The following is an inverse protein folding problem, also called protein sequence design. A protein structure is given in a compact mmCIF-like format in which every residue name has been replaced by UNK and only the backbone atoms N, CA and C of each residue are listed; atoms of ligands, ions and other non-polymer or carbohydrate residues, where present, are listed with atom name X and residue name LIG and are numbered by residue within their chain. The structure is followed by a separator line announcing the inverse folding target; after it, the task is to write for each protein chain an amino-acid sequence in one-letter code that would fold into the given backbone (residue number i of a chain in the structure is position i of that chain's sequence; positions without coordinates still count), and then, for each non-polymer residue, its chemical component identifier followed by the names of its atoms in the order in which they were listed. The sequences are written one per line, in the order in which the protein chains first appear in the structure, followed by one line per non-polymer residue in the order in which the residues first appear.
data_IF_635004628390
#
_entry.id   IF_635004628390
#
_cell.length_a   1.000
_cell.length_b   1.000
_cell.length_c   1.000
_cell.angle_alpha   90.00
_cell.angle_beta   90.00
_cell.angle_gamma   90.00
#
_symmetry.space_group_name_H-M   'P 1'
#
loop_
_entity.id
_entity.type
_entity.pdbx_description
1 polymer ?
#
# COMPACT_ATOMS: atom_id res chain seq x y z
N UNK A 1 12.45 -4.12 11.23
CA UNK A 1 12.90 -4.96 10.50
C UNK A 1 11.79 -5.74 9.55
N UNK A 2 10.15 -5.69 9.88
CA UNK A 2 9.31 -5.97 9.15
C UNK A 2 8.95 -4.97 7.73
N UNK A 3 9.73 -3.76 7.20
CA UNK A 3 9.42 -2.75 6.60
C UNK A 3 9.76 -3.12 5.06
N UNK A 4 10.91 -3.70 4.76
CA UNK A 4 11.01 -3.89 3.50
C UNK A 4 10.93 -4.90 2.26
N UNK A 5 10.13 -5.91 2.98
CA UNK A 5 9.55 -7.58 2.04
C UNK A 5 8.49 -6.82 1.25
N UNK A 6 7.67 -6.18 1.05
CA UNK A 6 6.47 -6.08 0.18
C UNK A 6 6.85 -5.10 -0.99
N UNK A 7 7.79 -4.37 -0.59
CA UNK A 7 8.31 -3.28 -1.34
C UNK A 7 9.02 -3.77 -3.11
N UNK A 8 9.57 -4.92 -3.03
CA UNK A 8 10.04 -5.32 -3.92
C UNK A 8 9.52 -6.44 -4.94
N UNK A 9 8.80 -6.50 -4.38
CA UNK A 9 8.15 -7.83 -5.11
C UNK A 9 6.32 -7.75 -5.72
N UNK A 10 6.11 -6.08 -5.09
CA UNK A 10 4.30 -5.66 -6.06
C UNK A 10 5.20 -4.82 -7.73
N UNK A 11 6.01 -4.20 -7.25
CA UNK A 11 6.45 -3.56 -8.58
C UNK A 11 7.58 -3.45 -9.05
N UNK A 12 8.79 -4.10 -8.54
CA UNK A 12 10.20 -4.31 -9.58
C UNK A 12 10.64 -3.73 -9.18
N UNK A 13 11.29 -2.60 -7.87
CA UNK A 13 12.57 -1.42 -7.51
C UNK A 13 13.12 -2.36 -6.68
N UNK A 14 14.34 -2.66 -7.63
CA UNK A 14 15.47 -2.24 -6.34
C UNK A 14 15.81 -1.59 -5.75
N UNK A 15 15.58 -1.65 -4.11
CA UNK A 15 16.36 -0.88 -3.30
C UNK A 15 17.93 -1.17 -3.36
N UNK A 16 18.24 -0.30 -4.00
CA UNK A 16 20.32 0.00 -3.07
C UNK A 16 20.17 0.42 -1.47
N UNK A 17 20.88 -0.45 -0.64
CA UNK A 17 20.77 -0.54 0.78
C UNK A 17 22.21 0.52 0.76
N UNK A 18 21.76 1.28 1.18
CA UNK A 18 23.17 2.62 1.25
C UNK A 18 22.57 2.91 2.88
N UNK A 19 23.72 2.67 3.15
CA UNK A 19 24.14 3.46 4.83
C UNK A 19 23.52 3.06 5.62
N UNK A 20 24.23 2.16 7.11
CA UNK A 20 23.59 2.37 8.12
C UNK A 20 23.27 3.94 9.09
N UNK A 21 22.59 3.49 9.91
CA UNK A 21 22.39 3.88 11.56
C UNK A 21 22.09 3.56 12.37
N UNK A 22 22.69 3.56 13.29
CA UNK A 22 23.40 2.82 14.79
C UNK A 22 21.46 2.99 15.68
N UNK A 23 20.80 2.19 15.52
CA UNK A 23 19.86 2.59 16.40
C UNK A 23 20.08 1.65 17.89
N UNK A 24 20.76 2.01 19.14
CA UNK A 24 20.99 1.07 20.10
C UNK A 24 19.78 0.85 20.83
N UNK A 25 19.25 -0.22 20.48
CA UNK A 25 18.13 -0.97 21.44
C UNK A 25 18.77 -1.87 22.52
N UNK A 26 18.72 -1.72 23.86
CA UNK A 26 18.81 -2.09 25.06
C UNK A 26 18.54 -3.36 25.40
N UNK A 27 19.08 -4.36 25.48
CA UNK A 27 19.39 -5.86 25.46
C UNK A 27 17.93 -6.55 26.39
N UNK A 28 17.01 -7.25 25.70
CA UNK A 28 16.39 -7.89 26.41
C UNK A 28 17.03 -9.43 26.82
N UNK A 29 16.63 -9.96 28.22
CA UNK A 29 17.56 -10.49 28.71
C UNK A 29 17.08 -12.02 28.29
N UNK A 30 17.90 -12.99 27.82
CA UNK A 30 17.15 -13.61 27.23
C UNK A 30 17.17 -15.01 28.73
N UNK A 31 16.12 -16.12 28.40
CA UNK A 31 15.71 -16.78 29.49
C UNK A 31 16.22 -17.93 29.97
N UNK A 32 17.72 -17.64 30.13
CA UNK A 32 18.22 -18.20 31.36
C UNK A 32 18.66 -17.39 32.47
N UNK A 33 18.11 -16.59 32.25
CA UNK A 33 18.69 -15.57 33.70
C UNK A 33 17.12 -15.55 34.57
N UNK A 34 15.79 -16.09 34.50
CA UNK A 34 15.02 -16.44 35.37
C UNK A 34 14.72 -17.67 35.46
N UNK A 35 15.48 -18.18 36.76
CA UNK A 35 15.30 -18.94 37.65
C UNK A 35 13.72 -19.59 37.93
N UNK A 36 13.23 -21.02 38.01
CA UNK A 36 11.97 -21.47 38.03
C UNK A 36 11.42 -21.17 39.20
N UNK A 37 9.86 -19.87 38.99
CA UNK A 37 9.05 -20.19 39.91
C UNK A 37 7.56 -20.35 39.34
N UNK A 38 6.88 -21.32 39.54
CA UNK A 38 5.69 -21.47 39.10
C UNK A 38 4.30 -20.46 39.55
N UNK A 39 4.33 -18.94 38.84
CA UNK A 39 3.32 -18.57 39.36
C UNK A 39 1.90 -18.19 37.98
N UNK A 40 0.99 -18.27 38.75
CA UNK A 40 -0.36 -18.43 37.57
C UNK A 40 -0.43 -16.75 37.08
N UNK A 41 -0.26 -16.84 35.88
CA UNK A 41 0.09 -15.43 35.10
C UNK A 41 -1.21 -15.05 34.37
N UNK A 42 -2.27 -14.50 35.45
CA UNK A 42 -3.62 -14.06 34.79
C UNK A 42 -2.96 -12.98 33.43
N UNK A 43 -3.52 -13.55 31.97
CA UNK A 43 -3.10 -12.50 30.95
C UNK A 43 -3.84 -11.59 30.94
N UNK A 44 -3.42 -10.45 30.71
CA UNK A 44 -3.16 -9.05 30.75
C UNK A 44 -2.74 -8.77 29.04
N UNK A 45 -4.12 -9.19 28.18
CA UNK A 45 -4.06 -8.95 27.29
C UNK A 45 -3.79 -7.16 26.81
N UNK A 46 -2.83 -6.48 25.90
CA UNK A 46 -2.78 -5.13 25.58
C UNK A 46 -3.67 -4.95 24.60
N UNK A 47 -4.73 -4.32 25.23
CA UNK A 47 -5.94 -3.10 24.47
C UNK A 47 -4.77 -2.55 23.46
N UNK A 48 -5.12 -3.56 22.52
CA UNK A 48 -4.49 -2.18 21.29
C UNK A 48 -5.40 -1.82 20.59
N UNK A 49 -5.88 -0.88 20.69
CA UNK A 49 -6.92 -0.35 19.73
C UNK A 49 -6.78 0.05 17.88
N UNK A 50 -7.28 -1.16 17.87
CA UNK A 50 -7.04 -1.41 16.28
C UNK A 50 -8.49 -0.90 15.52
N UNK A 51 -8.02 0.13 14.55
CA UNK A 51 -9.19 0.70 13.78
C UNK A 51 -9.55 -0.40 13.06
N UNK A 52 -11.24 -0.99 13.26
CA UNK A 52 -11.85 -1.75 12.53
C UNK A 52 -11.81 -1.27 11.15
N UNK A 53 -10.85 -2.49 10.84
CA UNK A 53 -11.04 -3.15 8.90
C UNK A 53 -12.01 -2.88 9.07
N UNK A 54 -13.50 -2.35 7.96
CA UNK A 54 -14.38 -2.00 7.71
C UNK A 54 -14.23 -3.08 6.61
N UNK A 55 -15.03 -4.46 6.66
CA UNK A 55 -15.34 -5.62 5.50
C UNK A 55 -16.22 -4.64 4.80
N UNK A 56 -15.30 -4.20 4.00
CA UNK A 56 -15.93 -3.76 2.31
C UNK A 56 -17.02 -4.87 1.82
N UNK A 57 -18.14 -5.56 2.13
CA UNK A 57 -18.35 -6.28 1.44
C UNK A 57 -19.32 -4.97 -0.11
N UNK A 58 -18.71 -4.79 -0.76
CA UNK A 58 -19.37 -4.15 -2.08
C UNK A 58 -18.98 -5.27 -3.10
N UNK A 59 -20.29 -6.56 -3.46
CA UNK A 59 -19.87 -6.48 -4.52
C UNK A 59 -19.80 -5.54 -5.78
N UNK A 60 -19.48 -4.99 -6.20
CA UNK A 60 -19.56 -4.39 -8.01
C UNK A 60 -19.09 -5.34 -9.29
N UNK A 61 -20.29 -5.00 -10.09
CA UNK A 61 -19.66 -5.25 -11.32
C UNK A 61 -18.94 -5.11 -11.84
N UNK A 62 -17.73 -5.96 -12.86
CA UNK A 62 -17.22 -5.43 -14.00
C UNK A 62 -16.39 -4.19 -13.95
N UNK A 63 -14.95 -4.56 -13.95
CA UNK A 63 -13.73 -4.06 -15.40
C UNK A 63 -13.43 -3.02 -15.68
N UNK A 64 -14.31 -1.85 -14.67
CA UNK A 64 -13.51 -0.18 -14.35
C UNK A 64 -12.35 0.05 -14.18
N UNK A 65 -11.18 -0.01 -15.05
CA UNK A 65 -9.97 0.77 -14.75
C UNK A 65 -9.65 2.23 -14.33
N UNK A 66 -9.31 2.19 -13.37
CA UNK A 66 -9.21 3.53 -12.62
C UNK A 66 -9.03 4.65 -13.89
N UNK A 67 -9.39 5.80 -13.88
CA UNK A 67 -9.42 6.55 -15.36
C UNK A 67 -9.27 8.24 -14.60
N UNK A 68 -8.20 8.99 -15.41
CA UNK A 68 -7.35 10.39 -14.83
C UNK A 68 -8.64 11.31 -15.78
N UNK A 69 -9.19 11.92 -14.87
CA UNK A 69 -9.84 13.30 -15.22
C UNK A 69 -9.40 14.63 -15.43
N UNK A 70 -7.80 14.91 -14.47
CA UNK A 70 -7.09 15.88 -14.39
C UNK A 70 -5.49 15.55 -13.76
N UNK A 71 -4.49 15.73 -14.42
CA UNK A 71 -3.16 15.14 -14.22
C UNK A 71 -2.26 16.65 -14.03
N UNK A 72 -1.23 16.98 -13.36
CA UNK A 72 -0.78 18.39 -13.05
C UNK A 72 0.09 18.17 -12.17
N UNK A 73 1.84 17.65 -12.98
CA UNK A 73 2.84 17.32 -12.28
C UNK A 73 3.68 18.67 -12.34
N UNK A 74 3.23 19.78 -12.81
CA UNK A 74 4.32 21.01 -12.61
C UNK A 74 5.17 21.28 -13.68
N UNK A 75 4.93 20.65 -14.55
CA UNK A 75 6.69 20.64 -15.50
C UNK A 75 6.85 21.45 -16.61
N UNK A 76 5.62 22.48 -16.94
CA UNK A 76 5.45 23.31 -17.70
C UNK A 76 6.36 24.20 -17.14
N UNK A 77 6.94 24.22 -15.80
CA UNK A 77 7.32 25.79 -15.21
C UNK A 77 6.49 27.15 -14.83
N UNK A 78 5.85 27.07 -14.98
CA UNK A 78 4.99 28.38 -14.70
C UNK A 78 3.26 28.27 -14.04
N UNK A 79 3.15 29.14 -13.64
CA UNK A 79 2.34 29.57 -12.58
C UNK A 79 1.17 30.33 -12.88
N UNK A 80 0.17 30.29 -12.74
CA UNK A 80 -0.87 29.06 -12.76
C UNK A 80 -0.32 27.88 -13.97
N UNK A 81 -0.94 26.80 -14.06
CA UNK A 81 -0.36 25.87 -15.26
C UNK A 81 -1.79 26.53 -16.37
N UNK A 82 -1.85 25.65 -17.60
CA UNK A 82 -2.43 25.87 -18.46
C UNK A 82 -3.94 25.48 -18.01
N UNK A 83 -5.16 26.39 -17.92
CA UNK A 83 -6.71 26.32 -17.41
C UNK A 83 -6.51 26.45 -16.13
N UNK A 84 -6.03 26.48 -15.01
CA UNK A 84 -6.12 26.90 -14.22
C UNK A 84 -6.09 28.55 -14.15
N UNK A 85 -6.47 29.02 -12.46
CA UNK A 85 -6.38 30.55 -12.22
C UNK A 85 -5.96 30.35 -11.02
N UNK A 86 -4.93 31.59 -10.56
CA UNK A 86 -4.76 31.56 -9.00
C UNK A 86 -5.54 33.49 -8.25
N UNK A 87 -5.54 33.05 -7.64
CA UNK A 87 -6.70 34.60 -6.88
C UNK A 87 -5.74 34.86 -5.46
N UNK A 88 -5.45 35.97 -5.56
CA UNK A 88 -4.20 36.73 -4.08
C UNK A 88 -5.80 37.57 -3.47
N UNK A 89 -6.26 36.67 -2.70
CA UNK A 89 -7.17 37.35 -1.53
C UNK A 89 -7.14 37.97 -0.64
N UNK A 90 -7.69 39.15 0.00
CA UNK A 90 -7.15 39.51 1.13
C UNK A 90 -6.03 40.50 0.84
N UNK A 91 -5.07 40.19 -0.43
CA UNK A 91 -3.65 40.88 -0.32
C UNK A 91 -3.41 40.65 -1.99
N UNK A 92 -3.46 41.89 -2.91
CA UNK A 92 -3.52 41.63 -3.64
C UNK A 92 -1.63 41.88 -4.28
N UNK A 93 -0.69 42.18 -3.45
CA UNK A 93 0.35 42.47 -3.48
C UNK A 93 1.28 41.32 -2.71
N UNK A 94 0.58 39.79 -2.40
CA UNK A 94 0.81 38.67 -1.99
C UNK A 94 1.82 38.15 -3.60
N UNK A 95 2.78 37.58 -3.56
CA UNK A 95 3.49 36.44 -4.50
C UNK A 95 2.71 35.30 -5.15
N UNK A 96 1.46 35.23 -4.36
CA UNK A 96 0.64 34.11 -4.83
C UNK A 96 1.25 32.65 -4.54
N UNK A 97 0.78 31.48 -5.44
CA UNK A 97 1.35 30.63 -5.81
C UNK A 97 2.94 30.78 -6.99
N UNK A 98 3.87 29.63 -6.47
CA UNK A 98 4.99 29.94 -7.20
C UNK A 98 5.49 28.16 -8.01
N UNK A 99 6.31 28.46 -8.55
CA UNK A 99 7.14 27.20 -9.10
C UNK A 99 8.37 27.09 -8.39
N UNK A 100 8.37 25.90 -7.80
CA UNK A 100 9.98 25.27 -7.20
C UNK A 100 10.42 24.08 -7.63
N UNK A 101 11.96 23.94 -7.63
CA UNK A 101 12.60 22.93 -7.87
C UNK A 101 12.97 21.73 -7.16
N UNK A 102 12.09 21.92 -5.48
CA UNK A 102 12.15 21.35 -4.76
C UNK A 102 10.24 20.23 -5.02
N UNK A 103 10.98 19.13 -5.90
CA UNK A 103 9.29 18.44 -6.45
C UNK A 103 9.57 17.11 -5.88
N UNK A 104 8.55 16.57 -6.00
CA UNK A 104 8.27 15.13 -5.45
C UNK A 104 8.70 14.21 -6.77
N UNK A 105 8.46 14.68 -7.96
CA UNK A 105 8.73 13.88 -9.65
C UNK A 105 8.79 15.03 -10.57
N UNK A 106 9.44 14.54 -11.34
CA UNK A 106 10.40 15.76 -12.82
C UNK A 106 11.12 16.46 -12.12
N UNK A 107 10.86 18.04 -12.27
CA UNK A 107 11.52 19.18 -12.13
C UNK A 107 11.09 19.98 -11.30
N UNK A 108 9.68 20.41 -11.28
CA UNK A 108 8.79 21.45 -11.22
C UNK A 108 7.60 20.97 -9.91
N UNK A 109 7.39 21.74 -8.77
CA UNK A 109 6.53 21.66 -8.25
C UNK A 109 5.53 22.85 -7.96
N UNK A 110 4.37 22.99 -7.43
CA UNK A 110 3.79 24.39 -7.19
C UNK A 110 4.27 24.13 -5.56
N UNK A 111 4.39 25.48 -5.02
CA UNK A 111 4.78 25.49 -3.57
C UNK A 111 4.00 27.19 -3.27
N UNK A 112 3.40 27.43 -1.50
CA UNK A 112 3.66 28.96 -1.71
C UNK A 112 4.79 29.09 -0.29
N UNK A 113 4.81 30.22 -0.08
CA UNK A 113 6.04 30.74 0.62
C UNK A 113 5.21 31.44 2.33
N UNK A 114 6.57 31.31 3.04
CA UNK A 114 5.77 31.95 4.39
C UNK A 114 5.87 33.41 4.23
N UNK A 115 5.50 34.00 3.25
CA UNK A 115 4.99 35.64 2.77
C UNK A 115 4.52 36.51 3.40
N UNK A 116 4.98 37.79 3.52
CA UNK A 116 4.66 38.60 4.86
C UNK A 116 2.96 39.33 3.95
N UNK A 117 1.94 39.52 4.96
CA UNK A 117 1.04 39.92 3.98
C UNK A 117 1.30 41.47 4.58
N UNK A 118 0.68 42.21 3.64
CA UNK A 118 0.44 43.91 4.13
C UNK A 118 -0.88 44.08 4.83
N UNK A 119 -1.66 43.38 5.05
CA UNK A 119 -3.34 42.39 5.75
C UNK A 119 -2.82 42.01 6.32
N UNK A 120 -4.08 41.73 7.57
CA UNK A 120 -3.52 41.14 8.60
C UNK A 120 -3.43 39.17 8.27
N UNK A 121 -3.76 39.13 7.19
CA UNK A 121 -3.65 37.96 6.34
C UNK A 121 -3.84 37.50 4.89
N UNK A 122 -2.90 37.07 4.13
CA UNK A 122 -3.17 36.94 3.31
C UNK A 122 -3.80 35.73 3.00
N UNK A 123 -4.50 35.59 1.60
CA UNK A 123 -5.51 34.27 1.59
C UNK A 123 -5.26 33.78 -0.49
N UNK A 124 -4.67 33.01 -0.66
CA UNK A 124 -4.03 32.57 -2.41
C UNK A 124 -4.26 31.12 -2.26
N UNK A 125 -5.18 31.24 -3.54
CA UNK A 125 -5.98 30.46 -4.03
C UNK A 125 -5.40 29.79 -5.83
N UNK A 126 -5.08 28.51 -5.45
CA UNK A 126 -4.64 27.82 -6.82
C UNK A 126 -5.80 26.98 -7.38
N UNK A 127 -6.66 27.34 -8.44
CA UNK A 127 -7.96 27.15 -9.02
C UNK A 127 -8.13 25.69 -9.63
N UNK A 128 -8.21 25.01 -10.35
CA UNK A 128 -8.30 23.94 -11.41
C UNK A 128 -9.57 24.52 -12.28
N UNK A 129 -9.56 23.82 -13.52
CA UNK A 129 -9.96 23.91 -14.43
C UNK A 129 -11.31 23.29 -13.88
N UNK A 130 -12.46 23.75 -14.95
CA UNK A 130 -13.98 23.27 -14.74
C UNK A 130 -13.79 21.55 -15.00
N UNK A 131 -13.79 20.55 -14.08
CA UNK A 131 -14.20 19.06 -14.21
C UNK A 131 -15.34 18.94 -14.26
N UNK A 132 -15.63 17.97 -14.77
CA UNK A 132 -17.36 17.49 -14.90
C UNK A 132 -16.62 15.70 -14.19
N UNK A 133 -17.69 15.86 -12.93
CA UNK A 133 -17.14 14.40 -12.45
C UNK A 133 -18.55 13.41 -12.66
N UNK A 134 -18.02 12.49 -13.24
CA UNK A 134 -18.60 11.27 -13.59
C UNK A 134 -19.67 10.31 -12.62
N UNK A 135 -20.50 10.53 -12.82
CA UNK A 135 -21.86 9.84 -12.14
C UNK A 135 -21.76 8.32 -12.37
N UNK A 136 -21.83 7.50 -10.85
CA UNK A 136 -21.93 6.02 -10.82
C UNK A 136 -20.82 5.59 -10.56
N UNK A 137 -19.58 6.14 -10.44
CA UNK A 137 -18.04 5.63 -10.19
C UNK A 137 -17.56 6.59 -8.60
N UNK A 138 -16.99 6.01 -8.03
CA UNK A 138 -15.88 6.67 -6.89
C UNK A 138 -15.56 7.28 -7.45
N UNK A 139 -15.07 8.31 -6.62
CA UNK A 139 -14.12 9.69 -7.37
C UNK A 139 -13.02 10.02 -6.62
N UNK A 140 -11.65 10.63 -6.48
CA UNK A 140 -10.96 11.39 -6.14
C UNK A 140 -10.13 11.88 -6.61
N UNK A 141 -9.60 12.78 -5.71
CA UNK A 141 -8.38 13.86 -5.74
C UNK A 141 -7.36 13.20 -4.86
N UNK A 142 -6.13 13.06 -5.52
CA UNK A 142 -4.89 12.37 -5.29
C UNK A 142 -4.03 13.70 -5.45
N UNK A 143 -2.77 13.92 -4.40
CA UNK A 143 -1.67 14.78 -5.20
C UNK A 143 -0.86 14.31 -3.97
N UNK A 144 0.40 14.88 -4.25
CA UNK A 144 1.66 14.54 -3.08
C UNK A 144 1.78 16.46 -2.46
N UNK A 145 1.88 15.99 -1.04
CA UNK A 145 2.27 17.32 -0.32
C UNK A 145 3.57 17.64 0.70
N UNK A 146 4.12 18.53 0.59
CA UNK A 146 5.25 18.73 1.24
C UNK A 146 5.23 20.34 2.57
N UNK A 147 4.85 20.02 3.59
CA UNK A 147 5.16 20.96 4.41
C UNK A 147 6.89 21.17 5.20
N UNK A 148 7.31 22.61 5.33
CA UNK A 148 7.85 23.38 6.11
C UNK A 148 7.57 23.98 6.85
N UNK A 149 8.28 24.35 8.08
CA UNK A 149 8.01 25.57 9.06
C UNK A 149 6.40 24.97 10.00
N UNK A 150 6.43 23.93 10.06
CA UNK A 150 5.01 23.63 10.40
C UNK A 150 4.59 24.31 11.80
N UNK A 151 5.73 24.40 12.48
CA UNK A 151 5.40 25.11 13.92
C UNK A 151 4.43 26.29 14.08
N UNK A 152 4.70 26.80 12.49
CA UNK A 152 3.72 27.87 12.28
C UNK A 152 2.85 27.57 11.70
N UNK A 153 2.09 26.87 11.69
CA UNK A 153 1.14 26.46 10.58
C UNK A 153 0.33 27.48 10.97
N UNK A 154 -0.66 28.14 10.27
CA UNK A 154 -1.78 28.89 9.96
C UNK A 154 -3.61 28.26 9.38
N UNK A 155 -3.19 28.09 8.17
CA UNK A 155 -4.40 27.17 7.72
C UNK A 155 -3.83 26.89 6.33
N UNK A 156 -4.06 25.90 5.54
CA UNK A 156 -3.94 25.63 4.28
C UNK A 156 -4.73 24.36 3.88
N UNK A 157 -5.51 23.91 2.74
CA UNK A 157 -6.66 23.52 2.96
C UNK A 157 -7.18 23.15 1.21
N UNK A 158 -8.24 22.15 0.86
CA UNK A 158 -8.80 21.99 -0.58
C UNK A 158 -10.45 22.65 -0.32
N UNK A 159 -10.30 23.33 -1.08
CA UNK A 159 -12.10 24.27 -1.14
C UNK A 159 -12.58 23.36 -2.46
N UNK A 160 -13.72 23.33 -2.56
CA UNK A 160 -15.10 22.85 -3.74
C UNK A 160 -15.80 23.62 -4.38
N UNK A 161 -15.87 24.04 -5.31
CA UNK A 161 -17.34 24.94 -5.86
C UNK A 161 -17.67 23.90 -7.04
N UNK A 162 -19.23 24.07 -7.18
CA UNK A 162 -20.16 23.72 -8.31
C UNK A 162 -20.94 24.93 -8.74
N UNK A 163 -20.15 26.16 -8.68
CA UNK A 163 -20.80 27.15 -9.57
C UNK A 163 -19.87 27.43 -9.96
N UNK A 164 -18.98 29.26 -9.69
CA UNK A 164 -17.81 29.79 -10.18
C UNK A 164 -16.73 29.24 -9.69
N UNK A 165 -15.26 29.27 -10.59
CA UNK A 165 -14.42 29.21 -10.16
C UNK A 165 -13.72 30.45 -9.45
N UNK A 166 -14.35 31.46 -9.47
CA UNK A 166 -13.93 32.80 -9.41
C UNK A 166 -14.11 32.44 -7.09
N UNK A 167 -13.04 32.76 -6.16
CA UNK A 167 -13.42 32.57 -5.28
C UNK A 167 -14.44 34.10 -4.55
N UNK A 168 -14.27 34.96 -5.47
CA UNK A 168 -15.16 36.28 -4.72
C UNK A 168 -16.78 35.93 -5.30
N UNK A 169 -17.22 35.33 -5.93
CA UNK A 169 -18.11 34.71 -5.95
C UNK A 169 -18.92 34.11 -4.88
N UNK A 170 -17.95 33.56 -3.84
CA UNK A 170 -18.67 32.72 -2.64
C UNK A 170 -19.02 31.06 -2.92
N UNK A 171 -19.01 30.95 -4.03
CA UNK A 171 -19.49 29.33 -4.05
C UNK A 171 -18.67 28.45 -3.64
N UNK A 172 -18.08 28.49 -3.24
CA UNK A 172 -16.92 27.46 -3.10
C UNK A 172 -16.91 27.21 -1.28
N UNK A 173 -17.13 26.02 -0.63
CA UNK A 173 -17.23 25.52 0.63
C UNK A 173 -15.67 24.61 0.48
N UNK A 174 -15.15 24.72 1.69
CA UNK A 174 -13.93 23.72 2.44
C UNK A 174 -14.15 22.57 2.00
N UNK A 175 -13.49 21.51 1.69
CA UNK A 175 -13.49 20.06 1.91
C UNK A 175 -12.59 19.91 2.49
N UNK A 176 -11.34 20.15 2.59
CA UNK A 176 -10.48 19.61 3.53
C UNK A 176 -9.60 20.12 4.16
N UNK A 177 -9.66 21.05 5.38
CA UNK A 177 -8.32 21.66 6.27
C UNK A 177 -7.18 20.35 6.32
N UNK A 178 -5.90 20.49 5.83
CA UNK A 178 -4.83 19.74 6.19
C UNK A 178 -3.90 20.12 6.70
N UNK A 179 -4.42 20.22 8.31
CA UNK A 179 -3.81 20.67 9.72
C UNK A 179 -3.20 19.03 10.49
N UNK A 180 -3.10 18.07 9.62
CA UNK A 180 -2.57 16.95 9.70
C UNK A 180 -1.56 16.51 8.87
N UNK A 181 -0.51 15.76 9.11
CA UNK A 181 0.27 14.70 8.32
C UNK A 181 1.25 15.72 7.91
N UNK A 182 1.22 16.99 8.40
CA UNK A 182 2.30 18.04 8.19
C UNK A 182 3.73 17.51 8.34
N UNK A 183 4.42 17.49 7.06
CA UNK A 183 6.00 16.72 7.09
C UNK A 183 6.91 17.18 6.26
N UNK A 184 7.76 16.97 6.75
CA UNK A 184 8.89 17.96 5.77
C UNK A 184 9.23 16.68 4.52
N UNK A 185 8.88 15.81 4.44
CA UNK A 185 9.16 14.52 3.69
C UNK A 185 7.52 14.68 2.73
N UNK A 186 7.81 14.48 1.24
CA UNK A 186 6.90 14.22 0.80
C UNK A 186 5.21 12.85 0.48
N UNK A 187 4.36 13.32 1.41
CA UNK A 187 3.37 12.44 1.74
C UNK A 187 2.09 12.23 0.66
N UNK A 188 1.22 11.33 0.18
CA UNK A 188 -0.04 11.24 -0.24
C UNK A 188 -0.96 11.80 0.32
N UNK A 189 -2.10 12.92 -0.15
CA UNK A 189 -3.29 13.16 0.06
C UNK A 189 -4.42 12.28 -0.70
N UNK A 190 -5.52 12.03 -0.12
CA UNK A 190 -6.47 11.76 -0.95
C UNK A 190 -7.68 12.03 -0.47
N UNK A 191 -8.65 12.78 -1.09
CA UNK A 191 -10.00 13.25 -1.22
C UNK A 191 -11.05 13.32 -1.43
N UNK A 192 -11.87 12.28 -1.06
CA UNK A 192 -13.73 11.93 -1.79
C UNK A 192 -14.56 12.60 -2.31
N UNK A 193 -14.61 12.57 -3.52
CA UNK A 193 -15.24 13.53 -4.62
C UNK A 193 -16.43 12.72 -4.79
N UNK A 194 -17.15 11.53 -4.10
CA UNK A 194 -18.14 10.70 -4.70
C UNK A 194 -19.11 11.65 -4.30
N UNK A 195 -19.31 12.70 -3.16
CA UNK A 195 -20.46 13.55 -3.32
C UNK A 195 -20.87 14.10 -4.21
N UNK A 196 -20.15 14.68 -5.07
CA UNK A 196 -20.24 15.84 -6.40
C UNK A 196 -20.40 14.41 -7.71
N UNK A 197 -20.49 13.51 -7.54
CA UNK A 197 -20.79 12.84 -8.71
C UNK A 197 -21.85 13.13 -9.68
N UNK A 198 -21.24 13.39 -10.99
CA UNK A 198 -22.70 13.84 -11.79
C UNK A 198 -22.15 15.21 -11.77
N UNK A 199 -22.06 16.09 -11.62
CA UNK A 199 -22.16 17.30 -11.28
C UNK A 199 -21.01 17.91 -11.58
N UNK A 200 -20.38 19.51 -12.41
CA UNK A 200 -19.50 19.94 -12.72
C UNK A 200 -18.55 21.04 -11.49
N UNK A 201 -17.90 20.45 -11.24
CA UNK A 201 -16.63 21.56 -10.20
C UNK A 201 -15.64 22.04 -10.38
N UNK A 202 -15.03 22.82 -9.51
CA UNK A 202 -13.59 22.94 -9.49
C UNK A 202 -13.13 22.88 -8.06
N UNK A 203 -12.10 22.65 -7.78
CA UNK A 203 -11.34 22.44 -6.78
C UNK A 203 -10.29 23.44 -6.65
N UNK A 204 -9.84 24.15 -5.31
CA UNK A 204 -8.78 25.07 -4.79
C UNK A 204 -8.08 24.77 -3.96
N UNK A 205 -6.73 24.90 -4.27
CA UNK A 205 -5.67 24.53 -2.97
C UNK A 205 -5.43 26.18 -2.68
N UNK A 206 -5.95 26.38 -1.04
CA UNK A 206 -5.54 27.86 -0.41
C UNK A 206 -4.56 27.46 0.64
N UNK A 207 -4.69 28.44 0.41
CA UNK A 207 -3.40 29.09 1.52
C UNK A 207 -3.76 30.29 2.57
N UNK A 208 -3.39 30.53 3.78
CA UNK A 208 -3.49 31.47 4.34
C UNK A 208 -2.44 31.42 5.35
N UNK A 209 -2.24 32.96 5.80
CA UNK A 209 -0.96 32.96 6.82
C UNK A 209 -0.59 34.59 6.10
N UNK A 210 0.49 34.94 7.01
CA UNK A 210 1.55 35.64 7.57
C UNK A 210 2.51 35.07 8.08
N UNK A 211 3.86 35.40 7.30
CA UNK A 211 5.33 34.75 7.87
C UNK A 211 4.82 33.57 8.68
N UNK A 212 4.02 32.31 7.99
CA UNK A 212 3.39 31.25 8.65
C UNK A 212 4.20 30.38 8.25
N UNK A 213 3.59 28.78 7.71
CA UNK A 213 4.15 27.74 7.07
C UNK A 213 4.63 27.77 5.63
N UNK A 214 5.27 26.93 5.05
CA UNK A 214 5.76 26.22 3.53
C UNK A 214 4.68 25.32 2.93
N UNK A 215 3.97 25.62 1.82
CA UNK A 215 3.27 24.34 1.72
C UNK A 215 3.59 24.31 0.11
N UNK A 216 3.56 22.73 -0.27
CA UNK A 216 3.78 22.55 -1.62
C UNK A 216 3.25 21.17 -1.98
N UNK A 217 2.65 21.35 -3.26
CA UNK A 217 1.73 20.17 -3.69
C UNK A 217 2.23 20.05 -4.67
N UNK A 218 2.34 18.59 -5.73
CA UNK A 218 2.96 18.03 -6.93
C UNK A 218 1.85 17.14 -7.18
N UNK A 219 1.91 16.35 -8.24
CA UNK A 219 1.27 14.93 -8.98
C UNK A 219 -0.28 15.38 -8.39
N UNK A 220 -1.27 16.28 -9.26
CA UNK A 220 -2.53 16.62 -8.75
C UNK A 220 -3.14 15.89 -9.91
N UNK A 221 -4.03 14.77 -9.20
CA UNK A 221 -4.60 14.09 -10.16
C UNK A 221 -6.16 14.39 -9.94
N UNK A 222 -7.05 13.93 -10.39
CA UNK A 222 -8.43 13.65 -10.02
C UNK A 222 -8.72 12.28 -10.99
N UNK A 223 -8.77 11.30 -10.27
CA UNK A 223 -9.11 9.68 -10.98
C UNK A 223 -10.53 9.08 -10.70
N UNK A 224 -10.81 8.59 -11.41
CA UNK A 224 -12.99 8.07 -11.19
C UNK A 224 -12.70 6.60 -11.82
N UNK A 225 -13.23 5.86 -11.07
CA UNK A 225 -13.93 4.26 -11.17
C UNK A 225 -13.17 3.90 -9.71
N UNK A 226 -13.88 2.21 -9.75
CA UNK A 226 -13.11 2.24 -8.77
C UNK A 226 -12.08 1.82 -8.36
N UNK A 227 -11.37 2.58 -7.39
CA UNK A 227 -10.13 2.32 -7.01
C UNK A 227 -9.80 0.99 -6.77
N UNK A 228 -9.11 -0.03 -7.82
CA UNK A 228 -9.06 -1.69 -7.78
C UNK A 228 -7.74 -1.19 -6.27
N UNK A 229 -8.09 -1.92 -5.11
CA UNK A 229 -7.16 -2.29 -4.53
C UNK A 229 -6.09 -2.98 -5.47
N UNK A 230 -4.64 -2.37 -4.74
CA UNK A 230 -3.03 -3.25 -5.93
C UNK A 230 -3.05 -4.46 -5.28
N UNK A 231 -3.80 -5.48 -4.36
CA UNK A 231 -4.07 -6.20 -4.20
C UNK A 231 -4.92 -6.86 -3.45
N UNK A 232 -5.33 -7.88 -3.75
CA UNK A 232 -6.32 -8.97 -2.75
C UNK A 232 -5.41 -9.67 -2.07
N UNK A 233 -5.87 -9.80 -0.50
CA UNK A 233 -5.56 -10.56 0.66
C UNK A 233 -6.51 -11.63 0.42
N UNK A 234 -6.21 -13.12 0.20
CA UNK A 234 -6.88 -14.03 0.39
C UNK A 234 -6.82 -14.67 1.92
N UNK A 235 -7.59 -14.78 2.64
CA UNK A 235 -7.67 -15.62 3.90
C UNK A 235 -8.60 -16.90 3.83
N UNK A 236 -7.33 -17.68 3.79
CA UNK A 236 -7.81 -19.77 3.16
C UNK A 236 -8.10 -20.27 4.57
N UNK A 237 -7.53 -20.04 5.52
CA UNK A 237 -7.25 -21.20 6.81
C UNK A 237 -7.85 -20.01 8.05
N UNK A 238 -8.10 -18.96 7.99
CA UNK A 238 -9.15 -18.53 9.22
C UNK A 238 -8.25 -17.26 10.31
N UNK A 239 -7.59 -16.42 9.77
CA UNK A 239 -7.07 -15.37 10.47
C UNK A 239 -5.43 -14.51 9.96
N UNK A 240 -4.49 -15.37 9.92
CA UNK A 240 -3.10 -14.86 9.41
C UNK A 240 -3.31 -13.94 8.39
N UNK A 241 -4.00 -13.60 7.09
CA UNK A 241 -4.09 -12.52 6.32
C UNK A 241 -3.64 -11.38 7.00
N UNK A 242 -4.60 -11.47 8.36
CA UNK A 242 -4.14 -10.28 8.84
C UNK A 242 -2.65 -9.57 9.22
N UNK A 243 -1.62 -10.45 9.20
CA UNK A 243 -0.32 -10.15 9.18
C UNK A 243 0.53 -9.53 7.88
N UNK A 244 -0.50 -10.18 6.93
CA UNK A 244 -0.10 -9.12 5.33
C UNK A 244 -0.95 -8.13 5.17
N UNK A 245 -1.95 -8.18 5.99
CA UNK A 245 -2.88 -6.53 5.92
C UNK A 245 -1.71 -5.53 6.48
N UNK A 246 -1.40 -5.46 7.66
CA UNK A 246 -0.82 -4.84 8.39
C UNK A 246 0.88 -4.28 7.58
N UNK A 247 1.15 -5.63 6.80
CA UNK A 247 2.31 -5.00 6.06
C UNK A 247 2.03 -4.15 5.17
N UNK A 248 1.08 -4.10 4.38
CA UNK A 248 0.26 -3.96 3.29
C UNK A 248 0.03 -2.41 3.15
N UNK A 249 -0.53 -2.06 4.37
CA UNK A 249 -0.78 -0.82 5.03
C UNK A 249 -0.04 0.29 5.29
N UNK A 250 1.34 -0.58 6.07
CA UNK A 250 2.28 0.15 6.44
C UNK A 250 3.69 0.67 5.47
N UNK A 251 3.07 -0.06 4.88
CA UNK A 251 3.80 0.59 3.33
C UNK A 251 3.02 1.20 1.96
N UNK A 252 2.02 1.41 2.18
CA UNK A 252 0.91 2.42 1.68
C UNK A 252 0.43 1.70 0.41
N UNK A 253 0.47 0.48 0.49
CA UNK A 253 -0.50 -0.25 -0.29
C UNK A 253 -2.15 -0.62 -0.16
N UNK A 254 -2.84 0.15 -0.90
CA UNK A 254 -4.20 -0.37 -1.18
C UNK A 254 -4.39 -1.69 -0.83
N UNK A 255 -5.45 -2.29 -0.39
CA UNK A 255 -5.85 -3.62 -0.50
C UNK A 255 -7.34 -3.99 -0.16
N UNK A 256 -7.69 -5.13 -0.84
CA UNK A 256 -9.06 -5.68 -0.40
C UNK A 256 -8.74 -7.17 0.61
N UNK A 257 -9.75 -7.56 1.25
CA UNK A 257 -9.53 -8.40 1.88
C UNK A 257 -10.58 -9.59 1.54
N UNK A 258 -10.50 -11.03 1.34
CA UNK A 258 -11.36 -12.18 1.04
C UNK A 258 -11.48 -13.37 1.90
N UNK A 259 -12.26 -13.09 2.65
CA UNK A 259 -12.16 -14.56 3.71
C UNK A 259 -12.92 -15.37 3.08
N UNK A 260 -12.25 -16.41 2.90
CA UNK A 260 -12.98 -17.84 2.12
C UNK A 260 -13.77 -18.57 3.28
N UNK A 261 -13.61 -18.55 4.25
CA UNK A 261 -14.36 -19.22 5.17
C UNK A 261 -16.25 -18.75 5.89
N UNK A 262 -16.01 -17.22 5.23
CA UNK A 262 -17.47 -16.22 5.74
C UNK A 262 -17.65 -16.45 4.13
N UNK A 263 -17.20 -16.55 3.01
CA UNK A 263 -17.49 -16.70 2.05
C UNK A 263 -17.95 -18.08 1.61
N UNK A 264 -17.53 -18.99 2.26
CA UNK A 264 -17.94 -20.64 1.87
C UNK A 264 -17.44 -20.97 0.45
N UNK A 265 -16.41 -19.75 -0.13
CA UNK A 265 -15.89 -20.24 -1.20
C UNK A 265 -14.13 -19.47 -1.39
N UNK A 266 -13.40 -19.95 -2.32
CA UNK A 266 -12.26 -19.26 -3.03
C UNK A 266 -13.13 -17.58 -4.01
N UNK A 267 -12.56 -16.92 -4.29
CA UNK A 267 -12.47 -15.96 -5.05
C UNK A 267 -12.23 -16.51 -6.41
N UNK A 268 -13.33 -15.71 -7.80
CA UNK A 268 -13.48 -16.42 -8.81
C UNK A 268 -12.21 -15.65 -9.60
N UNK A 269 -12.48 -16.61 -11.14
CA UNK A 269 -11.46 -15.37 -11.96
C UNK A 269 -11.94 -14.05 -11.67
N UNK A 270 -12.68 -13.49 -12.45
CA UNK A 270 -13.33 -12.48 -12.59
C UNK A 270 -13.15 -11.44 -11.25
N UNK A 271 -12.84 -11.68 -10.31
CA UNK A 271 -12.56 -11.20 -8.93
C UNK A 271 -11.20 -11.16 -8.81
N UNK A 272 -10.41 -11.94 -9.06
CA UNK A 272 -8.68 -11.93 -9.14
C UNK A 272 -8.34 -11.39 -10.28
N UNK A 273 -8.98 -10.70 -11.39
CA UNK A 273 -8.67 -10.04 -12.47
C UNK A 273 -8.94 -8.64 -11.84
N UNK A 274 -9.23 -8.54 -11.10
CA UNK A 274 -9.41 -6.67 -10.72
C UNK A 274 -7.88 -6.95 -9.90
N UNK A 275 -7.07 -7.04 -9.64
CA UNK A 275 -6.18 -7.05 -8.63
C UNK A 275 -4.76 -6.90 -9.60
N UNK A 276 -3.61 -6.37 -9.14
CA UNK A 276 -2.43 -6.64 -10.12
C UNK A 276 -1.72 -8.07 -9.03
N UNK A 277 -1.71 -8.09 -7.85
CA UNK A 277 -1.26 -9.15 -6.96
C UNK A 277 -2.49 -9.96 -6.09
N UNK A 278 -2.10 -10.93 -5.81
CA UNK A 278 -2.82 -11.68 -4.62
C UNK A 278 -1.91 -11.97 -3.70
N UNK A 279 -2.29 -12.20 -2.25
CA UNK A 279 -1.65 -12.35 -1.26
C UNK A 279 -2.48 -13.72 -0.74
N UNK A 280 -2.04 -14.94 -0.79
CA UNK A 280 -2.90 -15.80 -0.55
C UNK A 280 -2.25 -16.38 0.58
N UNK A 281 -2.76 -16.89 1.82
CA UNK A 281 -2.43 -17.49 3.12
C UNK A 281 -3.53 -18.57 3.49
N UNK A 282 -3.18 -19.72 3.16
CA UNK A 282 -3.72 -20.46 3.89
C UNK A 282 -3.77 -20.38 5.06
N UNK A 283 -2.73 -20.99 6.02
CA UNK A 283 -2.50 -20.94 7.42
C UNK A 283 -1.70 -22.26 7.87
N UNK A 284 -1.67 -22.45 9.47
CA UNK A 284 -1.17 -23.54 9.74
C UNK A 284 -1.86 -24.67 10.09
N UNK A 285 -2.75 -25.32 8.91
CA UNK A 285 -3.28 -26.40 8.47
C UNK A 285 -2.80 -27.58 8.78
N UNK A 286 -3.41 -28.13 10.22
CA UNK A 286 -3.44 -29.07 10.69
C UNK A 286 -4.73 -30.43 10.17
N UNK A 287 -5.78 -29.21 9.58
CA UNK A 287 -6.89 -30.06 9.29
C UNK A 287 -7.66 -29.40 7.96
N UNK A 288 -7.89 -30.53 7.12
CA UNK A 288 -7.80 -29.59 5.47
C UNK A 288 -9.77 -29.27 5.68
N UNK A 289 -10.27 -28.67 6.76
CA UNK A 289 -11.66 -28.92 6.53
C UNK A 289 -12.13 -27.37 6.42
N UNK A 290 -11.43 -26.47 5.89
CA UNK A 290 -11.77 -25.38 5.29
C UNK A 290 -10.77 -24.27 4.40
N UNK A 291 -10.17 -25.34 3.84
CA UNK A 291 -9.10 -24.71 2.63
C UNK A 291 -10.06 -24.83 1.54
N UNK A 292 -9.72 -23.46 0.28
CA UNK A 292 -10.56 -23.25 -0.93
C UNK A 292 -9.46 -23.23 -2.17
N UNK A 293 -7.79 -23.19 -1.89
CA UNK A 293 -6.98 -22.77 -3.24
C UNK A 293 -6.95 -23.76 -3.93
N UNK A 294 -7.79 -25.22 -3.71
CA UNK A 294 -7.52 -26.28 -4.48
C UNK A 294 -8.75 -26.11 -5.36
N UNK A 295 -10.15 -25.48 -4.70
CA UNK A 295 -11.24 -25.18 -5.78
C UNK A 295 -10.88 -24.25 -7.26
N UNK A 296 -10.14 -23.40 -6.35
CA UNK A 296 -9.54 -21.89 -6.88
C UNK A 296 -8.40 -22.41 -8.19
N UNK A 297 -8.13 -23.75 -8.38
CA UNK A 297 -6.41 -23.84 -8.79
C UNK A 297 -6.85 -23.49 -10.86
N UNK A 298 -7.68 -23.41 -11.35
CA UNK A 298 -7.95 -23.07 -12.81
C UNK A 298 -8.19 -21.97 -13.33
N UNK A 299 -8.36 -21.17 -11.80
CA UNK A 299 -9.06 -19.87 -11.80
C UNK A 299 -7.29 -18.82 -11.54
N UNK A 300 -6.69 -19.70 -10.75
CA UNK A 300 -4.93 -19.33 -10.41
C UNK A 300 -4.32 -19.44 -11.55
N UNK A 301 -4.42 -20.69 -12.36
CA UNK A 301 -3.72 -20.85 -13.33
C UNK A 301 -3.73 -19.76 -14.52
N UNK A 302 -5.63 -19.36 -15.03
CA UNK A 302 -5.67 -18.63 -15.47
C UNK A 302 -5.09 -17.26 -15.08
N UNK A 303 -5.41 -16.62 -14.17
CA UNK A 303 -5.27 -15.69 -13.67
C UNK A 303 -3.79 -15.57 -13.96
N UNK A 304 -2.20 -16.00 -13.23
CA UNK A 304 -1.19 -15.78 -13.62
C UNK A 304 -0.82 -16.16 -15.15
N UNK A 305 -1.72 -16.63 -15.91
CA UNK A 305 -1.55 -16.59 -17.54
C UNK A 305 -1.58 -15.19 -18.04
N UNK A 306 -2.27 -14.38 -17.40
CA UNK A 306 -3.09 -13.05 -17.79
C UNK A 306 -2.22 -12.07 -17.34
N UNK A 307 -0.98 -12.42 -16.62
CA UNK A 307 -0.27 -11.10 -16.01
C UNK A 307 -0.72 -11.18 -14.87
N UNK A 308 -1.06 -11.74 -13.72
CA UNK A 308 -1.20 -11.57 -12.25
C UNK A 308 -0.11 -11.83 -11.87
N UNK A 309 0.11 -11.39 -10.37
CA UNK A 309 1.28 -12.27 -9.37
C UNK A 309 0.23 -12.87 -7.84
N UNK A 310 1.00 -13.96 -8.31
CA UNK A 310 0.29 -14.41 -6.55
C UNK A 310 1.53 -14.86 -5.79
N UNK A 311 1.05 -14.35 -4.15
CA UNK A 311 2.18 -15.18 -3.24
C UNK A 311 1.17 -15.98 -2.48
N UNK A 312 1.60 -16.85 -2.55
CA UNK A 312 1.04 -18.19 -1.67
C UNK A 312 1.89 -18.22 -0.16
N UNK A 313 1.38 -18.46 0.48
CA UNK A 313 1.86 -18.40 2.10
C UNK A 313 1.69 -19.94 3.17
N UNK A 314 1.88 -20.76 2.91
CA UNK A 314 1.37 -21.62 3.88
C UNK A 314 2.64 -22.81 4.85
N UNK A 315 1.76 -23.44 5.45
CA UNK A 315 2.82 -24.67 6.24
C UNK A 315 2.45 -25.96 5.46
N UNK A 316 1.78 -26.16 5.35
CA UNK A 316 1.07 -27.74 4.70
C UNK A 316 0.73 -28.10 3.54
N UNK A 317 0.26 -27.24 2.67
CA UNK A 317 -0.45 -26.93 1.13
C UNK A 317 -0.13 -28.76 0.41
N UNK A 318 1.21 -28.85 0.74
CA UNK A 318 1.55 -29.64 -0.33
C UNK A 318 1.54 -30.89 0.04
N UNK A 319 1.95 -31.15 1.73
CA UNK A 319 1.42 -32.48 2.34
C UNK A 319 -0.12 -32.69 2.09
N UNK A 320 -0.97 -31.81 2.74
CA UNK A 320 -2.15 -32.28 2.80
C UNK A 320 -3.54 -31.83 1.33
N UNK A 321 -2.92 -30.61 0.28
CA UNK A 321 -4.08 -30.06 -0.71
C UNK A 321 -3.50 -30.00 -2.05
N UNK A 322 -1.95 -30.68 -2.29
CA UNK A 322 -1.75 -30.30 -3.40
C UNK A 322 -0.14 -31.55 -3.42
N UNK A 323 -0.42 -33.22 -3.03
CA UNK A 323 0.23 -34.05 -2.58
C UNK A 323 1.00 -34.58 -4.08
N UNK A 324 0.12 -34.08 -4.82
CA UNK A 324 1.05 -33.67 -6.28
C UNK A 324 0.55 -32.24 -7.02
N UNK A 325 1.94 -31.01 -7.01
CA UNK A 325 2.07 -30.15 -7.40
C UNK A 325 0.53 -29.67 -8.40
N UNK A 326 0.30 -28.47 -8.70
CA UNK A 326 -0.54 -28.13 -9.78
C UNK A 326 0.98 -27.69 -10.92
N UNK A 327 0.76 -27.83 -11.70
CA UNK A 327 1.75 -26.77 -12.97
C UNK A 327 1.77 -25.49 -12.65
N UNK A 328 0.79 -24.37 -12.10
CA UNK A 328 0.91 -23.56 -12.02
C UNK A 328 2.19 -22.89 -10.41
N UNK A 329 2.00 -24.00 -10.14
CA UNK A 329 3.14 -24.05 -8.38
C UNK A 329 4.43 -23.97 -8.90
N UNK A 330 4.71 -24.62 -10.22
CA UNK A 330 6.34 -24.89 -11.03
C UNK A 330 7.57 -25.76 -9.48
N UNK A 331 6.49 -25.99 -9.00
CA UNK A 331 6.84 -27.13 -8.00
C UNK A 331 7.00 -28.46 -8.80
N UNK A 332 8.35 -28.93 -8.81
CA UNK A 332 8.84 -30.93 -8.77
C UNK A 332 8.39 -31.64 -8.33
N UNK A 333 9.31 -31.68 -7.45
CA UNK A 333 8.72 -32.56 -5.72
C UNK A 333 8.94 -31.70 -4.62
N UNK A 334 8.76 -32.39 -3.46
CA UNK A 334 8.97 -31.82 -2.25
C UNK A 334 9.29 -33.06 -1.23
N UNK A 335 10.28 -32.40 -0.59
CA UNK A 335 10.48 -33.42 1.05
C UNK A 335 9.93 -32.87 2.15
N UNK A 336 8.79 -33.11 2.82
CA UNK A 336 8.03 -32.75 3.81
C UNK A 336 8.88 -32.75 5.19
N UNK A 337 8.73 -31.48 6.14
CA UNK A 337 9.08 -31.80 7.46
C UNK A 337 9.97 -31.12 7.63
N UNK A 338 11.42 -30.78 6.53
CA UNK A 338 12.65 -30.66 6.38
C UNK A 338 13.47 -29.93 8.02
N UNK A 339 12.30 -29.08 7.92
CA UNK A 339 12.70 -27.84 9.05
C UNK A 339 11.83 -27.92 10.23
N UNK A 340 12.06 -28.72 11.20
CA UNK A 340 10.95 -29.08 12.45
C UNK A 340 11.55 -27.38 13.59
N UNK A 341 12.17 -27.21 13.26
CA UNK A 341 13.23 -26.26 13.96
C UNK A 341 13.29 -24.77 13.51
N UNK A 342 13.50 -23.71 14.75
CA UNK A 342 13.62 -21.98 14.15
C UNK A 342 14.66 -22.41 13.15
N UNK A 343 14.55 -21.63 11.92
CA UNK A 343 15.75 -21.18 10.89
C UNK A 343 15.61 -19.70 10.15
N UNK A 344 16.71 -19.32 9.60
CA UNK A 344 16.43 -18.26 8.93
C UNK A 344 16.46 -18.30 7.52
N UNK A 345 15.77 -17.92 7.17
CA UNK A 345 15.82 -17.58 5.40
C UNK A 345 16.52 -16.85 5.16
N UNK A 346 17.21 -17.26 3.83
CA UNK A 346 18.32 -16.58 3.72
C UNK A 346 18.02 -16.21 1.80
N UNK A 347 18.33 -15.19 1.83
CA UNK A 347 17.44 -15.03 0.32
C UNK A 347 18.80 -15.65 -0.87
N UNK A 348 18.34 -16.49 -2.33
CA UNK A 348 19.66 -16.62 -2.92
C UNK A 348 20.42 -15.43 -3.60
N UNK A 349 20.95 -15.47 -3.67
CA UNK A 349 21.89 -14.61 -4.09
C UNK A 349 22.31 -14.12 -5.52
N UNK A 350 21.94 -12.90 -6.12
CA UNK A 350 21.47 -12.44 -7.29
C UNK A 350 19.81 -12.96 -8.05
N UNK A 351 19.03 -13.77 -6.68
CA UNK A 351 17.63 -14.13 -7.01
C UNK A 351 16.82 -12.42 -6.98
N UNK A 352 16.10 -12.59 -8.05
CA UNK A 352 15.41 -11.25 -7.87
C UNK A 352 14.38 -11.03 -7.08
N UNK A 353 14.05 -11.73 -6.24
CA UNK A 353 13.26 -11.35 -5.21
C UNK A 353 14.16 -11.50 -3.27
N UNK A 354 14.89 -12.66 -3.71
CA UNK A 354 15.80 -12.90 -2.48
C UNK A 354 16.73 -12.11 -2.33
N UNK A 355 17.47 -11.58 -2.82
CA UNK A 355 19.14 -11.07 -2.58
C UNK A 355 19.39 -10.00 -2.09
N UNK A 356 20.03 -10.13 -1.18
CA UNK A 356 20.39 -9.36 0.10
C UNK A 356 19.61 -9.48 1.40
N UNK A 357 18.29 -10.14 1.20
CA UNK A 357 17.60 -10.36 2.21
C UNK A 357 17.90 -11.27 2.79
N UNK A 358 17.86 -11.28 4.28
CA UNK A 358 17.75 -12.27 5.54
C UNK A 358 16.65 -11.90 6.67
N UNK A 359 15.79 -13.02 6.70
CA UNK A 359 14.66 -13.24 8.10
C UNK A 359 14.70 -14.59 8.32
N UNK A 360 14.17 -13.99 10.18
CA UNK A 360 14.40 -15.39 10.78
C UNK A 360 13.18 -15.78 10.78
N UNK A 361 12.64 -17.13 10.38
CA UNK A 361 11.03 -18.09 10.93
C UNK A 361 11.40 -18.59 11.81
N UNK A 362 10.49 -18.05 13.00
CA UNK A 362 10.31 -18.55 14.63
C UNK A 362 9.02 -18.84 14.89
N UNK A 363 9.38 -20.11 15.42
CA UNK A 363 8.14 -20.80 16.23
C UNK A 363 7.97 -20.07 17.51
N UNK A 364 6.95 -18.89 17.82
CA UNK A 364 6.81 -18.89 19.18
C UNK A 364 5.68 -19.43 19.96
N UNK A 365 5.70 -20.92 19.10
CA UNK A 365 4.46 -21.49 19.91
C UNK A 365 5.55 -23.10 19.85
N UNK A 366 4.95 -23.55 20.55
CA UNK A 366 5.11 -25.44 21.06
C UNK A 366 5.64 -26.17 19.84
N UNK A 367 5.68 -25.97 18.85
CA UNK A 367 5.08 -26.92 17.83
C UNK A 367 5.88 -27.32 16.59
N UNK A 368 7.13 -26.52 16.16
CA UNK A 368 8.13 -26.46 15.29
C UNK A 368 7.32 -25.73 13.95
N UNK A 369 8.25 -25.43 12.54
CA UNK A 369 7.71 -24.77 11.61
C UNK A 369 7.59 -25.65 10.41
N UNK A 370 7.96 -27.45 10.46
CA UNK A 370 7.31 -27.75 9.68
C UNK A 370 7.27 -27.45 8.11
N UNK A 371 8.61 -26.68 8.08
CA UNK A 371 8.58 -26.20 6.34
C UNK A 371 8.97 -27.39 5.84
N UNK A 372 8.22 -27.01 4.60
CA UNK A 372 8.49 -28.34 3.54
C UNK A 372 9.87 -27.71 2.53
N UNK A 373 10.99 -28.48 2.40
CA UNK A 373 12.29 -28.00 1.20
C UNK A 373 11.61 -28.50 -0.41
N UNK A 374 11.18 -27.66 -1.37
CA UNK A 374 10.81 -27.74 -2.75
C UNK A 374 12.01 -27.74 -3.59
N UNK A 375 11.45 -28.44 -4.35
CA UNK A 375 12.60 -28.77 -5.53
C UNK A 375 11.71 -27.99 -6.27
N UNK A 376 12.14 -26.72 -7.51
CA UNK A 376 11.77 -25.59 -8.86
C UNK A 376 11.92 -27.01 -9.89
N UNK A 377 10.49 -26.74 -10.86
CA UNK A 377 11.20 -26.89 -12.29
C UNK A 377 12.05 -25.99 -12.74
N UNK A 378 12.72 -26.86 -13.73
CA UNK A 378 13.23 -26.11 -14.24
C UNK A 378 13.20 -24.64 -15.21
N UNK A 379 12.34 -23.96 -14.91
CA UNK A 379 11.72 -22.91 -15.42
C UNK A 379 11.53 -21.78 -14.36
N UNK A 380 11.51 -22.22 -12.63
CA UNK A 380 11.37 -21.92 -11.94
C UNK A 380 12.62 -21.72 -10.95
N UNK A 381 12.97 -20.49 -10.08
CA UNK A 381 14.09 -20.13 -9.71
C UNK A 381 13.94 -19.97 -7.98
N UNK A 382 14.84 -20.94 -7.43
CA UNK A 382 15.03 -20.18 -5.80
C UNK A 382 15.28 -18.94 -5.80
N UNK A 383 14.40 -18.90 -4.49
CA UNK A 383 14.22 -17.33 -3.94
C UNK A 383 14.81 -17.10 -2.25
N UNK A 384 14.19 -18.01 -1.91
CA UNK A 384 14.80 -18.36 -0.30
C UNK A 384 15.42 -19.70 -0.14
N UNK A 385 16.28 -19.75 0.66
CA UNK A 385 16.98 -21.07 1.31
C UNK A 385 16.76 -21.03 2.59
N UNK A 386 16.92 -22.22 3.62
CA UNK A 386 17.01 -22.30 5.09
C UNK A 386 18.53 -21.65 5.37
N UNK A 387 18.72 -22.36 6.63
CA UNK A 387 20.13 -22.45 7.68
C UNK A 387 21.23 -23.48 6.42
N UNK A 388 20.24 -24.66 6.04
CA UNK A 388 21.14 -25.88 5.64
C UNK A 388 20.71 -25.88 3.52
N UNK A 389 20.51 -25.46 3.50
CA UNK A 389 20.45 -24.80 1.88
C UNK A 389 19.19 -25.36 1.17
N UNK A 390 18.59 -25.71 2.04
CA UNK A 390 17.15 -26.43 1.17
C UNK A 390 15.96 -25.05 0.98
N UNK A 391 15.57 -25.21 -0.26
CA UNK A 391 14.87 -24.16 -1.13
C UNK A 391 13.27 -24.19 -0.14
N UNK A 392 13.24 -23.21 -0.10
CA UNK A 392 11.63 -23.13 1.11
C UNK A 392 11.21 -22.10 0.17
N UNK A 393 11.61 -21.21 -0.49
CA UNK A 393 10.34 -20.40 -1.20
C UNK A 393 11.38 -20.16 -2.81
N UNK A 394 9.94 -20.33 -3.74
CA UNK A 394 10.44 -20.38 -5.44
C UNK A 394 9.65 -19.07 -6.26
N UNK A 395 10.07 -19.22 -7.05
CA UNK A 395 9.21 -18.05 -8.36
C UNK A 395 9.38 -18.23 -9.64
N UNK A 396 8.28 -17.83 -10.38
CA UNK A 396 8.59 -18.35 -11.74
C UNK A 396 8.62 -17.14 -12.59
N UNK A 397 9.09 -17.36 -14.00
CA UNK A 397 9.46 -15.94 -15.32
C UNK A 397 10.00 -14.69 -14.56
N UNK A 398 10.44 -14.17 -15.70
CA UNK A 398 11.13 -13.12 -15.94
C UNK A 398 10.38 -11.90 -15.11
N UNK A 399 9.51 -11.93 -14.85
CA UNK A 399 8.19 -11.01 -14.22
C UNK A 399 7.61 -11.04 -13.03
N UNK A 400 8.13 -12.45 -12.11
CA UNK A 400 7.55 -12.88 -10.65
C UNK A 400 5.77 -13.30 -11.21
N UNK A 401 5.71 -14.73 -11.90
CA UNK A 401 4.55 -14.16 -11.80
C UNK A 401 3.76 -14.98 -10.48
N UNK A 402 4.86 -15.68 -9.86
CA UNK A 402 3.99 -16.71 -8.40
C UNK A 402 5.43 -16.27 -7.72
N UNK A 403 5.19 -16.40 -6.44
CA UNK A 403 6.07 -16.66 -4.92
C UNK A 403 5.21 -17.63 -4.00
N UNK A 404 5.53 -18.56 -3.85
CA UNK A 404 5.20 -19.76 -2.90
C UNK A 404 6.38 -19.68 -1.84
N UNK A 405 5.94 -19.48 -0.22
CA UNK A 405 6.66 -19.94 0.79
C UNK A 405 5.98 -20.63 1.13
N UNK A 406 6.87 -21.78 1.97
CA UNK A 406 6.43 -23.01 2.92
C UNK A 406 6.75 -22.99 3.89
#
# INVERSE_FOLDING_TARGET
MRRVWLLVLIFGVTVGLGASSNLNLKRVPSRADMGVKKGRHTSVRPKIHVPVVKQYHKTSPSGVKQQSLLFEGFEGGVIPPSGWSQYMVSDSNSPGWQITTDAYEGTYAAYHNDDHASTDSLSDWLVTPQLSIPAGEPVWLVFKQKVRFSDWYWYHGVWISTGSGDPNDGDFVELAELSSNLSTDWNEIRIDLSAYAGQDIYLAFVYVGDFSDEWYIDNVEVIYGEMSADVLVVDDGGGSGLYFTYALYSLGYTFDYFNCADSGRAPTLEEMERYQALVWTTDGEYIPSNVYIDDASDDIEAYLNNGGKLWVSSQDLLYYIFPTPPAWMHIQSYIKDVDVDDFTAHGVPGSAIGDGLEFDVFDDWAFGNWADEIVPTADANAEFEDDDGHTIAISYSDGYKFFFSA
#
